data_IF_620239342701
#
_entry.id   IF_620239342701
#
_cell.length_a   1.000
_cell.length_b   1.000
_cell.length_c   1.000
_cell.angle_alpha   90.00
_cell.angle_beta   90.00
_cell.angle_gamma   90.00
#
_symmetry.space_group_name_H-M   'P 1'
#
loop_
_entity.id
_entity.type
_entity.pdbx_description
1 polymer ?
#
# COMPACT_ATOMS: atom_id res chain seq x y z
N UNK A 1 -9.24 34.14 32.53
CA UNK A 1 -8.99 32.45 33.21
C UNK A 1 -9.35 31.61 31.77
N UNK A 2 -8.09 30.89 31.42
CA UNK A 2 -8.26 29.80 30.25
C UNK A 2 -8.58 29.57 29.36
N UNK A 3 -8.82 30.57 28.09
CA UNK A 3 -9.18 30.04 27.03
C UNK A 3 -8.26 29.62 25.75
N UNK A 4 -6.72 29.70 26.22
CA UNK A 4 -5.24 29.38 25.23
C UNK A 4 -5.50 27.87 25.31
N UNK A 5 -5.43 26.91 26.23
CA UNK A 5 -5.17 25.35 25.96
C UNK A 5 -6.31 24.47 25.44
N UNK A 6 -7.51 25.25 25.14
CA UNK A 6 -8.61 24.79 24.54
C UNK A 6 -8.79 24.79 22.46
N UNK A 7 -8.07 26.54 22.69
CA UNK A 7 -7.89 26.74 21.40
C UNK A 7 -5.96 25.90 20.91
N UNK A 8 -5.33 25.35 21.51
CA UNK A 8 -4.15 25.01 21.25
C UNK A 8 -4.42 23.35 20.69
N UNK A 9 -5.74 22.76 21.86
CA UNK A 9 -6.30 21.33 21.80
C UNK A 9 -7.13 21.47 20.51
N UNK A 10 -7.64 22.08 19.88
CA UNK A 10 -8.25 22.56 18.94
C UNK A 10 -7.49 22.64 17.52
N UNK A 11 -6.41 22.81 17.36
CA UNK A 11 -5.39 23.20 16.59
C UNK A 11 -4.53 21.96 16.22
N UNK A 12 -4.27 21.67 17.33
CA UNK A 12 -3.83 20.07 17.20
C UNK A 12 -4.65 18.93 16.88
N UNK A 13 -5.80 18.77 17.22
CA UNK A 13 -7.03 17.92 16.79
C UNK A 13 -7.31 18.10 15.33
N UNK A 14 -7.33 19.75 14.78
CA UNK A 14 -7.21 19.77 13.55
C UNK A 14 -6.67 19.00 12.64
N UNK A 15 -5.23 19.26 13.21
CA UNK A 15 -3.31 19.25 12.27
C UNK A 15 -3.73 17.33 12.11
N UNK A 16 -3.82 16.68 13.28
CA UNK A 16 -3.79 15.17 13.08
C UNK A 16 -4.86 14.69 12.43
N UNK A 17 -6.09 15.27 12.53
CA UNK A 17 -7.53 15.14 11.98
C UNK A 17 -7.10 15.07 9.74
N UNK A 18 -6.37 16.36 9.59
CA UNK A 18 -6.37 16.28 7.97
C UNK A 18 -4.78 15.92 7.88
N UNK A 19 -3.69 15.36 9.18
CA UNK A 19 -2.90 14.23 8.44
C UNK A 19 -3.02 12.89 8.04
N UNK A 20 -4.28 12.75 9.29
CA UNK A 20 -4.88 10.76 8.54
C UNK A 20 -5.79 10.75 7.72
N UNK A 21 -6.26 12.21 7.62
CA UNK A 21 -7.29 12.27 5.91
C UNK A 21 -6.23 12.47 4.81
N UNK A 22 -5.14 12.62 4.62
CA UNK A 22 -4.34 13.01 3.70
C UNK A 22 -3.97 11.76 3.39
N UNK A 23 -3.73 10.76 4.64
CA UNK A 23 -3.21 9.15 3.97
C UNK A 23 -4.57 8.03 3.86
N UNK A 24 -5.70 8.38 4.36
CA UNK A 24 -6.49 7.40 4.59
C UNK A 24 -7.09 7.62 2.93
N UNK A 25 -7.20 8.86 2.62
CA UNK A 25 -7.99 9.43 1.16
C UNK A 25 -7.39 8.31 -0.60
N UNK A 26 -6.19 8.55 -0.09
CA UNK A 26 -4.95 7.87 -1.42
C UNK A 26 -5.40 6.22 -1.10
N UNK A 27 -5.66 6.12 0.01
CA UNK A 27 -5.34 4.34 0.39
C UNK A 27 -6.76 3.57 -0.04
N UNK A 28 -7.97 4.70 0.47
CA UNK A 28 -9.34 4.48 -0.08
C UNK A 28 -9.76 4.47 -1.22
N UNK A 29 -9.43 4.96 -1.96
CA UNK A 29 -9.21 5.18 -3.22
C UNK A 29 -8.49 4.28 -4.29
N UNK A 30 -7.54 3.59 -3.55
CA UNK A 30 -6.52 2.34 -4.51
C UNK A 30 -7.41 1.44 -3.82
N UNK A 31 -7.76 1.22 -2.88
CA UNK A 31 -8.84 -0.31 -2.56
C UNK A 31 -10.07 0.06 -3.32
N UNK A 32 -10.53 0.69 -3.66
CA UNK A 32 -12.26 0.64 -4.21
C UNK A 32 -12.00 0.98 -5.94
N UNK A 33 -10.34 1.25 -6.16
CA UNK A 33 -10.32 1.37 -8.12
C UNK A 33 -9.62 -0.62 -8.25
N UNK A 34 -9.04 -0.87 -7.48
CA UNK A 34 -8.19 -2.58 -7.31
C UNK A 34 -9.55 -3.03 -7.14
N UNK A 35 -10.38 -3.25 -6.18
CA UNK A 35 -11.74 -4.20 -6.33
C UNK A 35 -12.55 -3.89 -7.53
N UNK A 36 -12.71 -2.69 -7.98
CA UNK A 36 -13.59 -2.14 -9.57
C UNK A 36 -12.99 -2.86 -10.22
N UNK A 37 -11.30 -2.94 -10.65
CA UNK A 37 -10.70 -3.62 -11.37
C UNK A 37 -10.73 -5.06 -11.49
N UNK A 38 -10.99 -5.63 -10.33
CA UNK A 38 -10.99 -7.09 -10.01
C UNK A 38 -12.00 -7.61 -10.49
N UNK A 39 -13.08 -7.23 -9.93
CA UNK A 39 -14.34 -7.97 -10.44
C UNK A 39 -14.98 -7.55 -11.57
N UNK A 40 -14.55 -6.60 -13.01
CA UNK A 40 -14.84 -6.36 -13.76
C UNK A 40 -13.92 -6.59 -14.98
N UNK A 41 -12.75 -6.92 -14.49
CA UNK A 41 -11.48 -7.43 -15.86
C UNK A 41 -11.04 -8.58 -15.59
N UNK A 42 -10.96 -8.77 -14.33
CA UNK A 42 -10.25 -9.98 -13.95
C UNK A 42 -11.24 -11.31 -14.66
N UNK A 43 -12.67 -11.42 -14.58
CA UNK A 43 -13.21 -12.40 -15.18
C UNK A 43 -12.84 -12.81 -17.09
N UNK A 44 -12.87 -11.72 -17.11
CA UNK A 44 -12.12 -11.49 -18.90
C UNK A 44 -10.87 -11.86 -19.06
N UNK A 45 -9.99 -11.67 -18.01
CA UNK A 45 -8.75 -12.34 -18.55
C UNK A 45 -8.27 -13.17 -17.88
N UNK A 46 -9.49 -14.39 -17.21
CA UNK A 46 -8.60 -15.71 -17.10
C UNK A 46 -9.69 -16.49 -17.84
N UNK A 47 -10.10 -15.92 -19.10
CA UNK A 47 -10.98 -16.83 -20.18
C UNK A 47 -9.80 -16.70 -21.05
N UNK A 48 -8.63 -16.10 -21.10
CA UNK A 48 -7.54 -15.76 -22.00
C UNK A 48 -6.55 -16.61 -21.98
N UNK A 49 -6.80 -17.41 -21.15
CA UNK A 49 -5.61 -18.79 -20.86
C UNK A 49 -4.19 -18.47 -20.38
N UNK A 50 -3.70 -16.86 -20.61
CA UNK A 50 -2.21 -16.71 -20.55
C UNK A 50 -2.04 -15.69 -18.85
N UNK A 51 -2.03 -16.86 -17.92
CA UNK A 51 -1.94 -15.61 -16.55
C UNK A 51 -0.36 -15.16 -16.64
N UNK A 52 -0.40 -14.01 -15.97
CA UNK A 52 0.87 -12.69 -16.31
C UNK A 52 2.20 -13.12 -15.49
N UNK A 53 1.70 -14.30 -13.75
CA UNK A 53 2.35 -14.51 -13.69
C UNK A 53 2.02 -15.52 -13.58
N UNK A 54 3.38 -16.33 -13.99
CA UNK A 54 3.14 -18.15 -14.26
C UNK A 54 3.95 -18.47 -13.06
N UNK A 55 2.75 -19.00 -12.26
CA UNK A 55 3.05 -18.88 -10.76
C UNK A 55 3.78 -20.58 -10.83
N UNK A 56 4.98 -20.68 -10.29
CA UNK A 56 5.79 -22.16 -10.76
C UNK A 56 5.26 -23.44 -9.97
N UNK A 57 4.09 -22.58 -8.70
CA UNK A 57 3.17 -24.09 -8.65
C UNK A 57 2.37 -23.69 -8.24
N UNK A 58 0.91 -24.22 -9.42
CA UNK A 58 -0.24 -23.67 -9.13
C UNK A 58 -1.13 -24.84 -8.56
N UNK A 59 -1.75 -23.60 -7.64
CA UNK A 59 -2.52 -25.30 -6.53
C UNK A 59 -3.81 -25.47 -7.21
N UNK A 60 -4.31 -24.73 -8.52
CA UNK A 60 -5.59 -25.10 -9.35
C UNK A 60 -5.58 -26.68 -9.83
N UNK A 61 -3.99 -27.21 -9.60
CA UNK A 61 -3.70 -28.57 -10.33
C UNK A 61 -3.79 -29.86 -8.72
N UNK A 62 -4.29 -29.48 -7.87
CA UNK A 62 -4.59 -29.99 -6.78
C UNK A 62 -6.01 -30.76 -6.54
N UNK A 63 -6.21 -31.71 -6.30
CA UNK A 63 -7.29 -32.51 -5.78
C UNK A 63 -7.64 -32.37 -4.46
N UNK A 64 -6.64 -32.48 -3.52
CA UNK A 64 -6.84 -32.39 -1.84
C UNK A 64 -6.85 -31.18 -1.20
N UNK A 65 -7.67 -31.13 -0.55
CA UNK A 65 -7.20 -29.67 0.53
C UNK A 65 -6.05 -29.55 1.09
N UNK A 66 -5.25 -30.78 1.85
CA UNK A 66 -3.90 -30.69 1.99
C UNK A 66 -2.86 -30.15 1.02
N UNK A 67 -3.13 -30.82 -0.25
CA UNK A 67 -2.16 -30.42 -1.39
C UNK A 67 -2.56 -29.18 -1.80
N UNK A 68 -3.78 -28.53 -1.65
CA UNK A 68 -4.38 -27.15 -1.84
C UNK A 68 -3.09 -26.32 -0.95
N UNK A 69 -3.49 -26.64 0.44
CA UNK A 69 -2.17 -26.05 1.17
C UNK A 69 -1.27 -25.67 1.04
N UNK A 70 -0.56 -26.76 0.72
CA UNK A 70 1.02 -27.28 0.51
C UNK A 70 1.37 -26.23 -0.53
N UNK A 71 0.79 -26.36 -2.16
CA UNK A 71 0.99 -25.87 -3.08
C UNK A 71 1.17 -24.18 -2.29
N UNK A 72 -0.16 -23.71 -2.08
CA UNK A 72 -0.23 -22.48 -1.54
C UNK A 72 0.63 -21.63 -0.73
N UNK A 73 1.23 -22.50 0.53
CA UNK A 73 1.97 -22.09 1.59
C UNK A 73 3.58 -21.69 0.59
N UNK A 74 3.91 -23.30 -0.45
CA UNK A 74 4.64 -23.14 -1.15
C UNK A 74 5.19 -21.85 -2.20
N UNK A 75 3.54 -21.04 -2.73
CA UNK A 75 3.78 -20.35 -3.80
C UNK A 75 3.58 -19.45 -2.95
N UNK A 76 3.18 -18.93 -1.76
CA UNK A 76 3.84 -17.87 -1.00
C UNK A 76 4.84 -17.59 -0.56
N UNK A 77 5.76 -18.68 0.02
CA UNK A 77 6.99 -18.78 0.51
C UNK A 77 8.03 -18.51 -0.68
N UNK A 78 7.72 -19.19 -1.79
CA UNK A 78 8.40 -18.59 -2.70
C UNK A 78 8.81 -17.06 -3.47
N UNK A 79 7.11 -16.63 -3.50
CA UNK A 79 6.89 -14.78 -3.49
C UNK A 79 7.79 -14.00 -2.79
N UNK A 80 7.31 -14.55 -1.01
CA UNK A 80 8.09 -13.74 -0.33
C UNK A 80 9.81 -14.11 -0.07
N UNK A 81 10.20 -14.85 -0.90
CA UNK A 81 11.65 -15.93 -0.71
C UNK A 81 12.24 -14.46 -2.09
N UNK A 82 11.51 -14.30 -3.01
CA UNK A 82 12.09 -13.46 -3.93
C UNK A 82 12.00 -11.97 -3.44
N UNK A 83 10.88 -11.61 -2.56
CA UNK A 83 10.86 -10.42 -2.13
C UNK A 83 12.37 -10.35 -1.19
N UNK A 84 12.21 -11.27 -0.51
CA UNK A 84 13.72 -11.05 0.61
C UNK A 84 15.16 -11.13 -0.51
N UNK A 85 15.24 -11.71 -1.40
CA UNK A 85 16.18 -11.79 -2.15
C UNK A 85 16.74 -10.57 -2.98
N UNK A 86 15.57 -9.88 -3.20
CA UNK A 86 15.61 -8.45 -4.05
C UNK A 86 15.41 -7.29 -3.40
N UNK A 87 15.27 -7.62 -2.17
CA UNK A 87 15.75 -6.62 -0.84
C UNK A 87 17.10 -7.06 -0.28
N UNK A 88 17.73 -8.15 0.01
CA UNK A 88 19.40 -8.09 -0.03
C UNK A 88 20.42 -7.91 -1.08
N UNK A 89 19.37 -7.92 -2.72
CA UNK A 89 20.22 -7.24 -3.77
C UNK A 89 20.34 -6.21 -3.68
N UNK A 90 19.17 -5.06 -3.65
CA UNK A 90 19.33 -3.95 -3.47
C UNK A 90 20.09 -3.28 -2.75
N UNK A 91 20.45 -4.09 -1.07
CA UNK A 91 20.94 -3.73 0.14
C UNK A 91 22.34 -4.07 -0.54
N UNK A 92 23.05 -5.14 -1.30
CA UNK A 92 24.37 -5.27 -1.36
C UNK A 92 24.59 -4.21 -2.63
N UNK A 93 23.69 -3.93 -3.84
CA UNK A 93 24.26 -3.21 -5.07
C UNK A 93 24.46 -1.89 -4.57
N UNK A 94 23.83 -1.27 -3.20
CA UNK A 94 23.95 0.01 -2.65
C UNK A 94 25.28 -0.10 -2.10
N UNK A 95 25.28 -1.14 -1.12
CA UNK A 95 26.75 -1.38 -0.27
C UNK A 95 28.22 -1.14 -1.26
N UNK A 96 28.00 -1.99 -2.54
CA UNK A 96 29.11 -2.16 -3.02
C UNK A 96 28.98 -0.67 -4.34
N UNK A 97 28.59 0.16 -4.01
CA UNK A 97 28.27 1.59 -4.94
C UNK A 97 27.86 1.56 -6.17
N UNK A 98 27.12 0.55 -6.52
CA UNK A 98 27.00 0.45 -7.99
C UNK A 98 25.27 0.83 -8.41
N UNK A 99 25.55 1.93 -8.22
CA UNK A 99 24.21 2.64 -8.05
C UNK A 99 23.46 3.16 -9.31
N UNK A 100 24.75 3.13 -10.53
CA UNK A 100 23.74 2.87 -11.88
C UNK A 100 23.20 1.46 -12.04
N UNK A 101 23.57 0.86 -11.76
CA UNK A 101 23.11 -0.49 -11.47
C UNK A 101 21.60 -0.59 -10.96
N UNK A 102 21.58 -0.05 -9.73
CA UNK A 102 20.75 -0.15 -8.95
C UNK A 102 19.09 0.95 -9.52
N UNK A 103 19.62 2.29 -9.97
CA UNK A 103 19.21 2.71 -10.40
C UNK A 103 18.87 2.27 -11.97
N UNK A 104 19.09 1.87 -12.73
CA UNK A 104 18.96 0.90 -14.17
C UNK A 104 17.38 -0.39 -13.71
N UNK A 105 17.80 -1.05 -12.84
CA UNK A 105 17.05 -1.96 -12.34
C UNK A 105 15.68 -1.59 -11.88
N UNK A 106 15.75 -0.17 -10.92
CA UNK A 106 14.32 0.22 -10.88
C UNK A 106 13.52 1.23 -11.68
N UNK A 107 14.50 1.93 -12.52
CA UNK A 107 14.20 2.15 -13.70
C UNK A 107 12.93 1.48 -14.88
N UNK A 108 13.98 0.08 -15.51
CA UNK A 108 13.42 -0.97 -15.79
C UNK A 108 12.04 -1.78 -15.40
N UNK A 109 12.26 -1.93 -14.30
CA UNK A 109 10.85 -2.27 -12.89
C UNK A 109 9.59 -1.27 -13.12
N UNK A 110 9.82 0.07 -13.65
CA UNK A 110 9.21 1.30 -13.07
C UNK A 110 8.65 0.92 -15.15
N UNK A 111 9.46 0.96 -15.72
CA UNK A 111 8.89 1.19 -17.41
C UNK A 111 8.25 -0.76 -17.54
N UNK A 112 8.89 -1.55 -17.16
CA UNK A 112 7.73 -2.89 -17.28
C UNK A 112 6.05 -2.46 -16.28
N UNK A 113 6.11 -2.07 -15.24
CA UNK A 113 4.76 -1.87 -14.73
C UNK A 113 4.28 -0.58 -15.58
N UNK A 114 4.43 0.27 -16.03
CA UNK A 114 4.09 1.49 -16.27
C UNK A 114 3.69 1.28 -18.25
N UNK A 115 4.20 0.32 -18.81
CA UNK A 115 4.15 0.23 -20.20
C UNK A 115 3.07 -1.16 -20.50
N UNK A 116 3.95 -2.06 -19.45
CA UNK A 116 3.53 -3.59 -20.02
C UNK A 116 2.31 -3.88 -18.81
N UNK A 117 1.85 -3.71 -17.90
CA UNK A 117 0.64 -3.51 -17.01
C UNK A 117 -0.14 -2.79 -17.22
N UNK A 118 0.32 -1.30 -17.66
CA UNK A 118 -0.82 -0.66 -17.99
C UNK A 118 -1.42 -1.15 -19.53
N UNK A 119 -0.90 -1.49 -20.07
CA UNK A 119 -1.64 -1.77 -21.69
C UNK A 119 -2.72 -2.94 -21.41
N UNK A 120 -2.10 -4.27 -20.83
CA UNK A 120 -2.88 -5.04 -20.56
C UNK A 120 -4.07 -4.38 -19.41
N UNK A 121 -3.83 -3.56 -18.44
CA UNK A 121 -5.36 -3.37 -17.80
C UNK A 121 -6.06 -2.49 -18.33
N UNK A 122 -5.67 -1.47 -19.31
CA UNK A 122 -6.00 -0.40 -20.56
C UNK A 122 -6.66 -1.32 -21.45
N UNK A 123 -6.56 -2.80 -21.89
CA UNK A 123 -6.76 -3.31 -23.48
C UNK A 123 -8.13 -3.61 -22.68
N UNK A 124 -8.05 -4.76 -21.31
CA UNK A 124 -9.25 -4.87 -20.60
C UNK A 124 -10.41 -4.09 -20.38
N UNK A 125 -9.95 -2.91 -20.25
CA UNK A 125 -10.48 -1.76 -19.75
C UNK A 125 -11.37 -1.58 -20.96
N UNK A 126 -10.93 -1.27 -21.90
CA UNK A 126 -11.55 -1.04 -23.29
C UNK A 126 -12.32 -1.93 -23.47
N UNK A 127 -11.99 -3.46 -23.63
CA UNK A 127 -12.81 -4.47 -24.21
C UNK A 127 -13.85 -4.62 -22.98
N UNK A 128 -14.10 -4.24 -21.79
CA UNK A 128 -15.32 -3.98 -20.88
C UNK A 128 -15.92 -3.32 -21.23
N UNK A 129 -16.06 -1.95 -21.86
CA UNK A 129 -16.87 -0.92 -22.34
C UNK A 129 -17.29 -0.83 -23.66
N UNK A 130 -16.27 -2.37 -23.92
CA UNK A 130 -16.80 -2.18 -25.77
C UNK A 130 -16.21 -0.92 -26.76
N UNK A 131 -15.14 0.05 -26.62
CA UNK A 131 -15.54 1.19 -26.70
C UNK A 131 -14.01 0.73 -28.23
N UNK A 132 -14.02 0.69 -29.06
CA UNK A 132 -13.37 0.48 -30.26
C UNK A 132 -12.12 1.27 -29.95
N UNK A 133 -10.97 0.85 -30.24
CA UNK A 133 -9.53 1.37 -30.03
C UNK A 133 -8.83 0.74 -31.22
N UNK A 134 -7.87 1.61 -31.52
CA UNK A 134 -6.35 0.90 -32.85
C UNK A 134 -5.58 1.00 -31.86
N UNK A 135 -4.70 -0.11 -32.13
CA UNK A 135 -3.10 -0.34 -31.35
C UNK A 135 -2.41 0.98 -31.25
N UNK A 136 -2.37 1.28 -32.14
CA UNK A 136 -1.44 2.69 -32.68
C UNK A 136 -2.10 4.21 -31.50
N UNK A 137 -3.23 4.68 -31.43
CA UNK A 137 -3.87 5.46 -30.74
C UNK A 137 -3.57 5.00 -29.13
N UNK A 138 -3.65 3.67 -28.69
CA UNK A 138 -3.27 2.83 -27.58
C UNK A 138 -2.09 3.27 -26.70
N UNK A 139 -1.63 2.96 -27.91
CA UNK A 139 0.69 2.73 -27.95
C UNK A 139 0.93 3.99 -27.41
N UNK A 140 0.50 5.49 -28.19
CA UNK A 140 0.74 6.52 -28.07
C UNK A 140 0.13 6.92 -26.74
N UNK A 141 -0.90 6.67 -26.19
CA UNK A 141 -1.45 6.82 -25.17
C UNK A 141 -0.50 6.27 -23.49
N UNK A 142 -0.25 5.15 -24.20
CA UNK A 142 0.54 4.56 -22.70
C UNK A 142 2.04 4.98 -22.57
N UNK A 143 2.64 5.31 -24.04
CA UNK A 143 3.71 5.95 -24.12
C UNK A 143 3.46 7.31 -23.55
N UNK A 144 2.66 8.14 -23.94
CA UNK A 144 2.57 9.95 -23.14
C UNK A 144 2.50 9.45 -21.59
N UNK A 145 1.82 8.38 -21.26
CA UNK A 145 1.70 7.93 -19.57
C UNK A 145 2.48 7.16 -18.97
N UNK A 146 3.44 6.91 -19.67
CA UNK A 146 4.59 6.35 -18.59
C UNK A 146 5.71 6.88 -19.56
N UNK A 147 6.09 7.49 -20.05
CA UNK A 147 7.05 8.37 -19.92
C UNK A 147 6.66 9.50 -18.85
N UNK A 148 5.88 10.07 -19.01
CA UNK A 148 5.59 10.93 -17.74
C UNK A 148 5.95 10.55 -16.79
N UNK A 149 5.16 9.13 -16.33
CA UNK A 149 5.33 8.25 -15.07
C UNK A 149 6.70 8.03 -14.49
N UNK A 150 7.62 7.77 -16.34
CA UNK A 150 8.92 7.25 -15.63
C UNK A 150 9.68 8.71 -14.70
N UNK A 151 9.96 9.92 -15.52
CA UNK A 151 9.99 11.22 -15.80
C UNK A 151 9.11 11.65 -14.33
N UNK A 152 8.29 11.75 -14.17
CA UNK A 152 7.90 11.71 -12.23
C UNK A 152 8.49 11.36 -11.12
N UNK A 153 8.68 9.81 -11.42
CA UNK A 153 9.44 8.90 -10.52
C UNK A 153 10.76 9.19 -10.34
N UNK A 154 11.68 9.09 -11.22
CA UNK A 154 12.86 9.21 -11.33
C UNK A 154 13.94 10.62 -11.42
N UNK A 155 12.83 11.66 -11.88
CA UNK A 155 13.97 13.02 -11.92
C UNK A 155 12.47 14.26 -11.43
N UNK A 156 12.83 15.49 -11.19
CA UNK A 156 12.60 16.23 -10.48
C UNK A 156 11.21 16.29 -11.17
N UNK A 157 10.04 16.42 -10.40
CA UNK A 157 8.75 16.91 -10.61
C UNK A 157 7.62 17.22 -9.35
N UNK A 158 6.50 18.13 -9.47
CA UNK A 158 5.80 18.32 -8.53
C UNK A 158 5.38 17.09 -7.60
N UNK A 159 5.17 17.48 -6.38
CA UNK A 159 4.94 16.23 -5.13
C UNK A 159 3.50 15.48 -5.63
N UNK A 160 2.17 16.24 -6.00
CA UNK A 160 1.15 15.81 -6.30
C UNK A 160 1.17 14.97 -7.29
N UNK A 161 1.87 15.11 -8.43
CA UNK A 161 1.94 13.90 -9.90
C UNK A 161 2.48 13.46 -9.74
N UNK A 162 3.55 13.22 -8.93
CA UNK A 162 4.12 11.49 -8.37
C UNK A 162 3.40 11.35 -7.66
N UNK A 163 2.24 11.73 -6.09
CA UNK A 163 1.86 11.13 -6.07
C UNK A 163 0.52 9.96 -6.33
N UNK A 164 -0.19 10.96 -7.75
CA UNK A 164 -0.90 10.32 -8.20
C UNK A 164 -0.44 9.37 -9.26
N UNK A 165 1.17 9.25 -9.62
CA UNK A 165 1.79 8.23 -10.07
C UNK A 165 2.06 6.97 -9.11
N UNK A 166 2.26 7.35 -8.43
CA UNK A 166 2.38 6.24 -7.03
C UNK A 166 1.30 5.23 -7.14
N UNK A 167 -0.10 6.11 -7.01
CA UNK A 167 -1.75 5.54 -6.53
C UNK A 167 -1.66 5.03 -7.95
N UNK A 168 -1.18 5.12 -8.56
CA UNK A 168 -1.69 4.28 -10.02
C UNK A 168 -1.19 3.02 -9.95
N UNK A 169 0.41 3.34 -10.01
CA UNK A 169 1.51 2.46 -9.78
C UNK A 169 0.87 1.32 -8.92
N UNK A 170 0.27 2.00 -8.13
CA UNK A 170 -0.09 0.61 -6.33
C UNK A 170 -1.56 0.13 -7.25
N UNK A 171 -2.28 0.81 -7.57
CA UNK A 171 -3.13 -0.10 -8.67
C UNK A 171 -3.09 -1.30 -9.59
N UNK A 172 -2.04 -0.91 -10.21
CA UNK A 172 -1.72 -1.88 -11.70
C UNK A 172 -0.78 -2.99 -11.06
N UNK A 173 -0.37 -2.75 -9.72
CA UNK A 173 0.46 -3.97 -9.15
C UNK A 173 -0.31 -4.89 -8.12
N UNK A 174 -1.33 -3.98 -7.47
CA UNK A 174 -2.34 -4.81 -6.75
C UNK A 174 -2.82 -5.23 -7.40
N UNK A 175 -3.78 -4.85 -9.21
CA UNK A 175 -4.75 -5.60 -10.06
C UNK A 175 -3.14 -7.04 -10.27
N UNK A 176 -2.20 -6.62 -10.54
CA UNK A 176 -1.51 -8.17 -11.29
C UNK A 176 -1.77 -8.75 -10.15
N UNK A 177 -1.10 -8.97 -8.86
CA UNK A 177 -1.01 -9.80 -7.83
C UNK A 177 -2.41 -10.41 -7.39
N UNK A 178 -4.11 -9.36 -7.82
CA UNK A 178 -4.91 -10.69 -7.77
C UNK A 178 -5.15 -11.80 -9.04
N UNK A 179 -4.06 -11.84 -9.76
CA UNK A 179 -3.97 -12.86 -10.76
C UNK A 179 -3.59 -14.44 -9.91
N UNK A 180 -2.81 -14.29 -8.66
CA UNK A 180 -2.84 -15.46 -8.03
C UNK A 180 -4.03 -16.22 -7.76
N UNK A 181 -3.74 -17.70 -7.38
CA UNK A 181 -5.21 -17.69 -6.80
C UNK A 181 -5.63 -17.72 -5.13
N UNK A 182 -7.05 -18.00 -4.74
CA UNK A 182 -7.09 -17.76 -3.25
C UNK A 182 -6.49 -17.91 -2.65
N UNK A 183 -6.07 -19.30 -2.24
CA UNK A 183 -5.36 -20.11 -1.08
C UNK A 183 -3.98 -19.15 -1.06
N UNK A 184 -3.43 -19.07 -2.48
CA UNK A 184 -1.92 -18.49 -2.47
C UNK A 184 -1.90 -17.11 -1.87
N UNK A 185 -2.77 -15.95 -2.10
CA UNK A 185 -3.75 -14.84 -1.74
C UNK A 185 -3.23 -14.97 -0.40
N UNK A 186 -4.19 -15.55 0.33
CA UNK A 186 -4.26 -15.55 1.78
C UNK A 186 -2.80 -16.03 2.54
N UNK A 187 -2.47 -16.89 2.19
CA UNK A 187 -0.70 -17.09 2.67
C UNK A 187 0.16 -16.78 2.37
N UNK A 188 0.08 -15.56 1.15
CA UNK A 188 0.87 -14.96 0.94
C UNK A 188 0.87 -13.52 1.95
N UNK A 189 -0.42 -12.86 1.95
CA UNK A 189 -0.77 -12.01 2.80
C UNK A 189 -0.42 -11.95 4.70
N UNK A 190 0.14 -13.27 4.85
CA UNK A 190 0.14 -13.71 6.12
C UNK A 190 1.37 -13.94 6.12
N UNK A 191 2.18 -14.56 5.06
CA UNK A 191 3.77 -14.45 4.95
C UNK A 191 4.46 -13.01 4.90
N UNK A 192 3.63 -12.20 3.94
CA UNK A 192 4.19 -10.46 4.00
C UNK A 192 4.13 -10.24 4.99
N UNK A 193 2.69 -10.30 5.79
CA UNK A 193 2.69 -9.75 7.35
C UNK A 193 3.99 -10.06 8.37
N UNK A 194 4.02 -11.47 8.64
CA UNK A 194 4.55 -11.94 9.31
C UNK A 194 6.25 -11.50 8.89
N UNK A 195 6.51 -11.35 7.85
CA UNK A 195 7.64 -10.93 7.87
C UNK A 195 8.22 -9.32 8.16
N UNK A 196 7.22 -9.02 7.95
CA UNK A 196 7.16 -7.41 8.30
C UNK A 196 7.29 -7.17 9.69
N UNK A 197 6.70 -7.87 10.83
CA UNK A 197 7.24 -8.02 11.81
C UNK A 197 8.89 -8.26 12.32
N UNK A 198 9.24 -9.10 11.54
CA UNK A 198 10.32 -10.25 11.27
C UNK A 198 11.34 -9.15 11.28
N UNK A 199 11.29 -8.37 9.86
CA UNK A 199 11.93 -7.54 9.47
C UNK A 199 12.13 -5.83 10.56
N UNK A 200 11.38 -5.58 11.45
CA UNK A 200 11.41 -4.46 12.31
C UNK A 200 11.80 -5.02 13.22
N UNK A 201 11.55 -6.43 13.64
CA UNK A 201 12.55 -6.38 15.01
C UNK A 201 13.32 -7.34 14.83
N UNK A 202 14.08 -7.34 14.26
CA UNK A 202 15.21 -7.63 13.59
C UNK A 202 16.34 -6.31 13.62
N UNK A 203 17.08 -6.04 14.92
CA UNK A 203 17.88 -4.70 15.33
C UNK A 203 18.89 -4.68 13.98
N UNK A 204 19.20 -5.79 13.24
CA UNK A 204 20.98 -5.78 12.62
C UNK A 204 20.29 -5.75 11.11
N UNK A 205 18.83 -5.71 10.83
CA UNK A 205 18.34 -5.79 9.56
C UNK A 205 18.99 -4.78 8.35
N UNK A 206 18.55 -5.43 7.56
CA UNK A 206 19.19 -4.83 5.79
C UNK A 206 18.96 -3.27 5.57
N UNK A 207 17.15 -3.13 6.32
CA UNK A 207 16.83 -1.99 5.78
C UNK A 207 17.51 -0.96 6.76
N UNK A 208 18.16 -1.19 8.02
CA UNK A 208 18.63 -0.45 9.20
C UNK A 208 20.05 0.23 8.54
N UNK A 209 20.69 -1.27 8.16
CA UNK A 209 21.91 -0.58 7.50
C UNK A 209 21.52 0.43 6.17
N UNK A 210 20.36 -0.05 4.94
CA UNK A 210 20.52 0.68 4.13
C UNK A 210 20.09 2.67 4.96
N UNK A 211 18.92 2.59 5.43
CA UNK A 211 18.42 3.94 6.07
C UNK A 211 19.90 4.72 6.72
N UNK A 212 20.66 3.83 7.38
CA UNK A 212 22.31 4.36 8.37
C UNK A 212 23.34 4.69 7.54
N UNK A 213 23.24 3.84 5.98
CA UNK A 213 24.60 4.56 5.22
C UNK A 213 23.75 5.48 4.43
N UNK A 214 22.39 5.48 3.92
CA UNK A 214 21.71 6.60 3.28
C UNK A 214 21.46 7.89 4.03
N UNK A 215 21.67 7.92 5.79
CA UNK A 215 21.70 9.30 6.48
C UNK A 215 23.62 9.99 6.63
N UNK A 216 24.30 9.08 6.20
CA UNK A 216 25.87 8.90 5.99
C UNK A 216 26.29 10.02 5.03
N UNK A 217 25.31 9.86 3.57
CA UNK A 217 25.94 9.92 2.65
C UNK A 217 24.82 11.55 1.72
N UNK A 218 23.68 11.67 2.57
CA UNK A 218 22.73 12.95 2.43
C UNK A 218 22.24 12.91 1.06
N UNK A 219 21.96 11.65 0.20
CA UNK A 219 21.83 10.92 -0.62
C UNK A 219 20.52 10.83 -0.93
N UNK A 220 19.59 11.64 -2.00
CA UNK A 220 18.11 11.27 -1.66
C UNK A 220 17.66 9.80 -2.25
N UNK A 221 17.16 9.12 -0.69
CA UNK A 221 16.82 7.57 -1.65
C UNK A 221 16.15 7.33 -2.37
N UNK A 222 16.45 7.12 -3.26
CA UNK A 222 15.98 6.54 -5.07
C UNK A 222 14.75 5.70 -4.86
N UNK A 223 13.41 6.22 -5.34
CA UNK A 223 12.37 5.65 -5.51
C UNK A 223 11.09 5.73 -4.86
N UNK A 224 9.96 4.91 -4.93
CA UNK A 224 8.67 4.46 -4.45
C UNK A 224 8.46 4.55 -3.11
N UNK A 225 8.40 5.86 -2.52
CA UNK A 225 8.32 6.03 -1.57
C UNK A 225 6.93 7.07 -1.60
N UNK A 226 5.79 7.04 -0.66
CA UNK A 226 4.90 7.55 -0.69
C UNK A 226 4.98 8.98 0.71
N UNK A 227 5.28 9.74 0.20
CA UNK A 227 5.00 10.93 0.86
C UNK A 227 3.99 11.69 1.05
N UNK A 228 3.51 11.95 2.16
CA UNK A 228 2.19 12.64 2.66
C UNK A 228 2.46 14.36 3.18
N UNK A 229 3.36 14.01 3.19
CA UNK A 229 3.74 15.68 4.33
C UNK A 229 3.41 17.08 2.99
N UNK A 230 3.87 16.88 1.95
CA UNK A 230 3.70 17.94 0.54
C UNK A 230 2.68 18.55 0.36
N UNK A 231 1.19 18.32 1.49
CA UNK A 231 0.01 19.01 1.23
C UNK A 231 -0.12 20.13 2.83
N UNK A 232 0.99 20.06 3.18
CA UNK A 232 0.84 20.93 4.43
C UNK A 232 2.42 21.77 4.17
N UNK A 233 2.86 22.46 3.42
CA UNK A 233 3.28 23.62 3.13
C UNK A 233 1.96 24.81 4.07
N UNK A 234 2.87 25.38 5.03
CA UNK A 234 2.56 26.40 5.67
C UNK A 234 2.44 27.46 4.71
N UNK A 235 1.42 28.34 4.59
CA UNK A 235 1.18 29.51 3.60
C UNK A 235 1.76 30.51 4.57
N UNK A 236 3.27 30.62 3.74
CA UNK A 236 4.09 31.86 4.20
C UNK A 236 3.66 33.06 4.15
N UNK A 237 3.20 33.26 4.99
CA UNK A 237 2.94 34.88 4.78
C UNK A 237 4.26 35.78 4.79
N UNK A 238 4.13 36.44 3.68
CA UNK A 238 5.08 37.32 4.04
C UNK A 238 5.89 38.03 5.15
N UNK A 239 7.00 37.84 4.87
CA UNK A 239 8.12 38.54 6.82
C UNK A 239 7.75 39.94 6.71
N UNK A 240 6.97 40.53 7.86
CA UNK A 240 7.87 41.51 7.96
C UNK A 240 7.90 41.43 10.09
N UNK A 241 8.92 42.34 9.70
CA UNK A 241 10.43 42.45 11.14
C UNK A 241 9.88 42.68 12.83
N UNK A 242 10.24 42.41 13.52
CA UNK A 242 10.85 42.49 14.72
C UNK A 242 10.08 42.42 15.69
N UNK A 243 9.93 41.37 16.68
CA UNK A 243 10.56 41.93 18.34
C UNK A 243 10.58 40.69 19.24
N UNK A 244 11.64 40.90 20.19
CA UNK A 244 11.79 39.95 20.98
C UNK A 244 10.45 39.73 22.20
N UNK A 245 10.08 38.57 22.68
CA UNK A 245 9.88 38.09 23.85
C UNK A 245 10.04 36.42 24.36
N UNK A 246 10.59 36.14 25.36
CA UNK A 246 11.57 35.29 25.96
C UNK A 246 9.96 34.89 26.87
N UNK A 247 9.36 33.68 27.08
CA UNK A 247 8.87 32.73 28.09
C UNK A 247 8.37 31.03 27.48
N UNK A 248 7.78 30.26 27.96
CA UNK A 248 8.65 29.45 28.86
C UNK A 248 8.55 28.23 28.01
N UNK A 249 9.61 27.48 26.68
CA UNK A 249 10.12 26.02 26.84
C UNK A 249 9.61 24.81 27.71
N UNK A 250 8.46 24.33 27.96
CA UNK A 250 7.90 23.10 28.28
C UNK A 250 7.25 22.39 27.32
N UNK A 251 5.71 23.22 26.59
CA UNK A 251 4.71 22.88 25.82
C UNK A 251 5.13 23.24 24.21
N UNK A 252 5.96 23.75 24.00
CA UNK A 252 6.32 24.31 22.60
C UNK A 252 7.08 23.54 21.56
N UNK A 253 8.26 22.61 22.96
CA UNK A 253 9.26 21.59 22.00
C UNK A 253 8.30 20.71 21.85
N UNK A 254 7.14 20.04 22.08
CA UNK A 254 6.11 19.40 21.56
C UNK A 254 5.24 19.49 20.08
N UNK A 255 4.40 20.53 20.47
CA UNK A 255 3.91 21.69 19.25
C UNK A 255 5.03 21.75 17.75
N UNK A 256 6.38 22.28 18.29
CA UNK A 256 7.19 21.70 17.09
C UNK A 256 7.54 20.94 16.67
N UNK A 257 7.81 19.99 17.78
CA UNK A 257 8.19 18.62 16.84
C UNK A 257 7.38 17.77 16.60
N UNK A 258 6.00 18.20 16.75
CA UNK A 258 4.92 17.63 15.64
C UNK A 258 4.95 18.04 14.36
N UNK A 259 5.13 19.54 14.36
CA UNK A 259 5.65 20.08 13.31
C UNK A 259 6.26 19.96 12.48
N UNK A 260 7.58 19.72 13.14
CA UNK A 260 8.99 19.07 12.57
C UNK A 260 8.71 17.33 12.42
N UNK A 261 7.94 17.02 12.87
CA UNK A 261 7.78 15.62 12.78
C UNK A 261 7.90 15.15 11.10
N UNK A 262 8.79 14.39 10.94
CA UNK A 262 9.35 14.22 9.46
C UNK A 262 8.15 13.29 8.73
N UNK A 263 7.84 13.60 7.57
CA UNK A 263 6.62 12.95 6.77
C UNK A 263 6.40 11.41 7.19
N UNK A 264 5.33 11.17 7.64
CA UNK A 264 4.77 9.95 7.34
C UNK A 264 4.97 9.17 6.27
N UNK A 265 6.04 8.50 5.77
CA UNK A 265 6.42 7.64 5.01
C UNK A 265 6.04 6.60 4.65
N UNK A 266 4.25 6.54 3.43
CA UNK A 266 3.88 4.89 3.55
C UNK A 266 4.79 4.50 2.48
N UNK A 267 4.93 3.13 3.04
CA UNK A 267 5.45 2.45 1.48
C UNK A 267 4.29 2.02 0.54
N UNK A 268 4.76 2.08 -0.37
CA UNK A 268 3.41 1.71 -1.67
C UNK A 268 3.17 0.31 -1.76
N UNK A 269 4.12 -0.25 -1.18
CA UNK A 269 3.37 -2.00 -0.41
C UNK A 269 1.95 -1.93 0.27
N UNK A 270 2.11 -1.25 1.46
CA UNK A 270 1.00 -0.86 2.04
C UNK A 270 -0.35 -0.63 1.55
N UNK A 271 0.10 -0.13 0.31
CA UNK A 271 -1.38 0.52 -0.78
C UNK A 271 -1.54 -0.87 -1.03
N UNK A 272 -0.76 -1.41 -1.92
CA UNK A 272 -0.74 -2.99 -3.07
C UNK A 272 -1.32 -3.82 -1.78
N UNK A 273 -0.94 -3.98 -0.22
CA UNK A 273 -1.44 -5.32 0.28
C UNK A 273 -2.68 -5.11 0.58
N UNK A 274 -3.04 -3.66 1.39
CA UNK A 274 -4.13 -3.72 1.39
C UNK A 274 -5.41 -4.01 0.61
N UNK A 275 -5.17 -3.21 -0.70
CA UNK A 275 -6.02 -3.65 -1.80
C UNK A 275 -6.06 -4.81 -2.33
N UNK A 276 -4.96 -5.59 -2.06
CA UNK A 276 -4.83 -6.54 -2.71
C UNK A 276 -5.79 -7.99 -1.52
N UNK A 277 -6.31 -8.00 -0.11
CA UNK A 277 -6.69 -8.40 0.90
C UNK A 277 -8.39 -8.10 0.48
N UNK A 278 -8.88 -6.83 0.23
CA UNK A 278 -9.84 -6.53 0.15
C UNK A 278 -10.67 -7.33 -1.12
N UNK A 279 -9.63 -6.53 -2.14
CA UNK A 279 -10.06 -7.37 -3.25
C UNK A 279 -10.28 -9.08 -3.66
N UNK A 280 -9.68 -9.69 -2.61
CA UNK A 280 -10.27 -11.14 -2.19
C UNK A 280 -11.37 -11.35 -1.58
N UNK A 281 -11.61 -10.40 -0.56
CA UNK A 281 -12.78 -10.62 0.27
C UNK A 281 -13.66 -10.09 -0.35
N UNK A 282 -13.80 -9.22 -1.44
CA UNK A 282 -14.69 -9.25 -2.37
C UNK A 282 -15.75 -10.28 -3.17
N UNK A 283 -14.59 -11.33 -3.68
CA UNK A 283 -15.39 -12.34 -4.07
C UNK A 283 -16.13 -13.38 -2.92
N UNK A 284 -16.14 -13.01 -1.85
CA UNK A 284 -17.01 -13.75 -0.96
C UNK A 284 -18.33 -12.85 -0.14
N UNK A 285 -18.34 -12.25 -0.80
CA UNK A 285 -19.77 -11.02 -1.04
C UNK A 285 -19.49 -9.84 -0.63
N UNK A 286 -20.25 -8.90 -0.82
CA UNK A 286 -20.50 -7.26 -0.32
C UNK A 286 -20.15 -7.03 0.90
N UNK A 287 -20.52 -7.73 1.80
CA UNK A 287 -20.58 -7.75 3.60
C UNK A 287 -19.13 -8.21 3.98
N UNK A 288 -18.53 -9.12 3.68
CA UNK A 288 -17.11 -9.42 3.93
C UNK A 288 -16.52 -8.33 3.48
N UNK A 289 -16.28 -8.09 1.95
CA UNK A 289 -15.80 -6.68 1.90
C UNK A 289 -15.86 -5.55 2.29
N UNK A 290 -17.03 -5.11 3.07
CA UNK A 290 -17.24 -3.59 3.86
C UNK A 290 -16.46 -3.89 4.68
N UNK A 291 -17.13 -5.38 5.70
CA UNK A 291 -16.05 -5.26 7.14
C UNK A 291 -14.33 -5.35 6.74
N UNK A 292 -13.99 -6.12 5.75
CA UNK A 292 -12.55 -6.06 5.36
C UNK A 292 -11.91 -4.40 5.25
N UNK A 293 -12.55 -3.87 4.63
CA UNK A 293 -12.37 -1.98 4.26
C UNK A 293 -12.08 -1.48 5.85
N UNK A 294 -13.42 -1.30 6.43
CA UNK A 294 -13.39 -1.21 7.60
C UNK A 294 -12.78 -1.10 9.10
N UNK A 295 -12.27 -2.78 8.45
CA UNK A 295 -11.39 -3.04 9.51
C UNK A 295 -10.24 -2.32 9.29
N UNK A 296 -9.39 -2.34 7.53
CA UNK A 296 -8.49 -2.11 7.73
C UNK A 296 -8.34 -0.69 7.91
N UNK A 297 -9.15 0.17 7.82
CA UNK A 297 -9.30 1.50 7.97
C UNK A 297 -9.17 1.89 9.72
N UNK A 298 -10.15 0.81 10.36
CA UNK A 298 -9.52 1.42 11.93
C UNK A 298 -8.31 0.86 12.65
N UNK A 299 -7.62 -0.69 11.72
CA UNK A 299 -6.60 -0.87 11.76
C UNK A 299 -5.28 0.74 11.31
N UNK A 300 -5.22 0.88 10.55
CA UNK A 300 -4.17 1.94 10.34
C UNK A 300 -4.91 3.29 11.26
N UNK A 301 -5.80 3.52 11.13
CA UNK A 301 -6.06 5.23 11.93
C UNK A 301 -6.01 4.70 13.15
N UNK A 302 -5.83 3.54 13.93
CA UNK A 302 -5.56 2.46 15.04
C UNK A 302 -3.94 2.84 15.62
N UNK A 303 -3.38 2.06 13.96
CA UNK A 303 -1.63 2.29 14.33
C UNK A 303 -1.55 3.61 14.39
N UNK A 304 -1.50 4.42 13.80
CA UNK A 304 -1.50 6.19 13.69
C UNK A 304 -1.23 6.84 14.76
N UNK A 305 -2.70 6.72 15.75
CA UNK A 305 -3.22 6.95 16.49
C UNK A 305 -2.38 6.09 18.22
N UNK A 306 -2.22 5.35 17.91
CA UNK A 306 -0.59 4.44 18.79
C UNK A 306 0.40 4.85 18.68
N UNK A 307 0.81 5.71 17.64
CA UNK A 307 2.26 5.78 17.08
C UNK A 307 2.03 7.54 17.89
N UNK A 308 1.15 7.93 17.96
CA UNK A 308 0.81 9.45 18.34
C UNK A 308 1.20 9.38 19.60
N UNK A 309 0.16 8.84 20.43
CA UNK A 309 -0.18 8.42 21.70
C UNK A 309 1.33 8.19 22.44
N UNK A 310 1.49 7.09 22.13
CA UNK A 310 2.84 6.49 22.70
C UNK A 310 4.07 6.80 22.23
N UNK A 311 4.59 7.76 21.85
CA UNK A 311 5.67 8.33 20.83
C UNK A 311 7.05 8.44 22.06
N UNK A 312 6.63 8.09 23.15
CA UNK A 312 7.94 8.14 24.10
C UNK A 312 7.74 6.52 24.54
N UNK A 313 7.24 5.90 24.22
CA UNK A 313 7.45 4.29 24.99
C UNK A 313 6.97 3.13 23.66
N UNK A 314 6.55 3.50 22.27
CA UNK A 314 6.45 2.35 21.69
C UNK A 314 7.97 2.73 20.65
N UNK A 315 9.18 1.96 20.42
CA UNK A 315 9.65 1.86 19.11
C UNK A 315 8.97 1.29 17.75
N UNK A 316 8.60 2.24 16.84
CA UNK A 316 8.01 2.37 15.80
C UNK A 316 7.47 0.57 15.52
N UNK A 317 5.78 0.81 15.72
CA UNK A 317 5.47 -0.39 15.40
C UNK A 317 4.85 -0.35 13.55
N UNK A 318 5.17 -1.81 13.25
CA UNK A 318 4.84 -1.24 11.68
C UNK A 318 3.44 -1.75 11.81
N UNK A 319 2.58 -0.75 10.66
CA UNK A 319 1.25 -0.07 10.56
C UNK A 319 0.88 -1.19 10.10
N UNK A 320 1.35 -1.95 8.37
CA UNK A 320 1.24 -2.85 7.69
C UNK A 320 0.56 -4.40 8.19
N UNK A 321 1.49 -5.02 9.55
CA UNK A 321 0.77 -6.41 9.57
C UNK A 321 -0.11 -6.16 10.74
N UNK A 322 -0.21 -5.28 11.46
CA UNK A 322 -1.19 -5.25 12.58
C UNK A 322 -3.03 -4.76 11.69
N UNK A 323 -2.61 -4.32 11.11
CA UNK A 323 -4.04 -4.17 10.11
C UNK A 323 -4.36 -5.22 9.13
N UNK A 324 -3.30 -5.75 8.34
CA UNK A 324 -3.44 -7.07 8.06
C UNK A 324 -4.44 -8.32 8.54
N UNK A 325 -3.43 -8.51 10.09
CA UNK A 325 -3.84 -9.43 10.67
C UNK A 325 -5.41 -9.28 11.07
N UNK A 326 -5.87 -8.21 11.50
CA UNK A 326 -6.98 -7.58 12.08
C UNK A 326 -7.85 -8.13 10.67
N UNK A 327 -7.89 -7.41 9.76
CA UNK A 327 -8.42 -7.49 8.93
C UNK A 327 -8.54 -8.83 8.52
N UNK A 328 -8.05 -10.14 8.39
CA UNK A 328 -7.95 -11.52 8.35
C UNK A 328 -8.88 -12.23 9.34
N UNK A 329 -8.89 -11.93 10.69
CA UNK A 329 -9.46 -12.45 11.40
C UNK A 329 -10.94 -11.75 11.55
N UNK A 330 -10.91 -10.72 10.96
CA UNK A 330 -12.95 -10.34 10.90
C UNK A 330 -13.07 -11.02 8.99
N UNK A 331 -12.37 -11.09 8.57
CA UNK A 331 -12.97 -12.00 7.16
C UNK A 331 -13.18 -13.30 7.69
N UNK A 332 -12.78 -14.38 8.55
CA UNK A 332 -12.83 -15.14 9.12
C UNK A 332 -13.97 -15.62 9.82
N UNK A 333 -13.88 -14.88 10.51
CA UNK A 333 -15.24 -14.32 11.28
C UNK A 333 -16.65 -13.89 10.63
N UNK A 334 -16.43 -12.81 9.88
CA UNK A 334 -17.39 -12.81 9.33
C UNK A 334 -17.89 -13.63 8.10
N UNK A 335 -16.72 -14.95 7.29
CA UNK A 335 -17.09 -15.69 7.01
C UNK A 335 -18.47 -17.06 7.60
N UNK A 336 -17.63 -17.15 8.98
CA UNK A 336 -17.97 -17.73 9.81
C UNK A 336 -19.88 -17.98 10.15
N UNK A 337 -19.81 -15.78 10.39
CA UNK A 337 -21.57 -15.80 10.75
C UNK A 337 -22.24 -15.46 9.35
N UNK A 338 -21.78 -15.20 8.42
CA UNK A 338 -22.49 -15.31 7.22
C UNK A 338 -22.66 -16.54 6.79
N UNK A 339 -21.61 -17.35 6.63
CA UNK A 339 -22.15 -18.58 6.66
C UNK A 339 -23.50 -19.25 7.04
N UNK A 340 -23.25 -18.94 8.69
CA UNK A 340 -24.40 -19.32 9.75
C UNK A 340 -25.72 -18.55 9.83
N UNK A 341 -25.79 -17.18 9.19
CA UNK A 341 -26.85 -16.52 9.05
C UNK A 341 -27.74 -17.05 7.75
N UNK A 342 -26.85 -17.21 6.55
CA UNK A 342 -27.16 -17.56 5.47
C UNK A 342 -28.19 -18.81 5.11
N UNK A 343 -27.65 -19.74 5.91
CA UNK A 343 -28.59 -21.18 6.15
C UNK A 343 -29.28 -21.09 6.85
N UNK A 344 -29.14 -19.86 8.30
CA UNK A 344 -30.45 -20.07 8.82
C UNK A 344 -31.53 -19.80 8.08
N UNK A 345 -31.01 -18.29 7.59
CA UNK A 345 -31.86 -17.42 6.77
C UNK A 345 -32.89 -18.47 5.55
N UNK A 346 -32.57 -19.00 5.17
CA UNK A 346 -32.72 -20.06 3.57
C UNK A 346 -33.24 -20.78 4.23
N UNK A 347 -33.35 -21.66 5.38
CA UNK A 347 -34.03 -22.52 6.27
C UNK A 347 -35.23 -21.99 6.52
N UNK A 348 -35.35 -20.69 6.73
CA UNK A 348 -36.47 -20.06 7.32
C UNK A 348 -37.73 -19.58 6.55
N UNK A 349 -36.79 -19.38 5.42
CA UNK A 349 -37.67 -18.19 4.45
C UNK A 349 -38.15 -19.82 3.26
N UNK A 350 -37.48 -21.45 3.51
CA UNK A 350 -38.11 -21.92 1.88
C UNK A 350 -39.47 -22.79 3.06
N UNK A 351 -40.00 -22.54 4.43
CA UNK A 351 -40.71 -22.76 5.13
C UNK A 351 -42.01 -21.66 4.86
N UNK A 352 -41.90 -20.81 4.42
CA UNK A 352 -42.91 -19.71 3.81
C UNK A 352 -43.37 -20.56 2.21
#
# INVERSE_FOLDING_TARGET
MSSGPLLDDARLSRDVGLRVVSLVVPVTVTMLAVVWSFSYLSPIYVNNQVPPLQVVVNENNADNVREKFVYSLLAALTVVGCVMAATFAIVALYHFHLQFVLYGWLAFSAVCMFFMLLWIWLDLFCTYFQIPYNAITMGIFVWNFGAVGLVTLFYYSHPTVTQVYLVIASILTAWSLTSLPEWSTWALLICIATYDIVAVLWQQGPLHRLIKIAQERDEPIPGFIYDSAHRIAPISQPATENSAHVRPVSAESLMVTAQNAAPFKLGLGDFIFYSLLVSRASLSGFVSWGFCVVSILVGMVGTLLSLLLFRNSLRALPALPCSIFLSIVVFVLCRLLVGSLSTFASHHLLVL
#
